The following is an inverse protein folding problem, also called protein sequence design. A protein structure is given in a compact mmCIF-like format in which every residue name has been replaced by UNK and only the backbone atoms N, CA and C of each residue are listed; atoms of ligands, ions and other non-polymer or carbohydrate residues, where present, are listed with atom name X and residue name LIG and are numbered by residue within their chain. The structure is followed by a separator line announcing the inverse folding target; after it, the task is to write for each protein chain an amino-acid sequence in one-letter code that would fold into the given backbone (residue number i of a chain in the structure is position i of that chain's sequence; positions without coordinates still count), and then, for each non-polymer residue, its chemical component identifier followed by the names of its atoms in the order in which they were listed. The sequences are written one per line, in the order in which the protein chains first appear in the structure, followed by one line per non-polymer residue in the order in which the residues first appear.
data_IF_220420962924
#
_entry.id   IF_220420962924
#
_cell.length_a   1.000
_cell.length_b   1.000
_cell.length_c   1.000
_cell.angle_alpha   90.00
_cell.angle_beta   90.00
_cell.angle_gamma   90.00
#
_symmetry.space_group_name_H-M   'P 1'
#
loop_
_entity.id
_entity.type
_entity.pdbx_description
1 polymer ?
#
# COMPACT_ATOMS: atom_id res chain seq x y z
N UNK A 1 -6.45 -7.80 27.98
CA UNK A 1 -7.19 -6.90 27.60
C UNK A 1 -6.78 -5.60 27.64
N UNK A 2 -6.64 -5.18 26.78
CA UNK A 2 -5.89 -3.66 26.30
C UNK A 2 -7.36 -2.62 26.36
N UNK A 3 -7.52 -1.37 26.99
CA UNK A 3 -8.09 -0.72 27.04
C UNK A 3 -8.39 0.15 25.89
N UNK A 4 -9.61 0.03 25.61
CA UNK A 4 -9.94 0.70 24.38
C UNK A 4 -10.21 2.34 24.92
N UNK A 5 -9.35 3.38 24.56
CA UNK A 5 -9.79 4.51 25.27
C UNK A 5 -10.86 5.08 23.74
N UNK A 6 -11.70 6.05 23.65
CA UNK A 6 -12.69 6.22 23.34
C UNK A 6 -12.03 7.11 22.47
N UNK A 7 -11.46 6.98 20.84
CA UNK A 7 -10.70 7.80 20.67
C UNK A 7 -12.07 9.46 20.07
N UNK A 8 -11.11 10.68 20.02
CA UNK A 8 -11.96 11.67 20.33
C UNK A 8 -12.80 11.96 19.14
N UNK A 9 -13.75 12.05 19.18
CA UNK A 9 -14.61 12.70 17.57
C UNK A 9 -14.15 14.40 17.34
N UNK A 10 -13.61 14.03 16.01
CA UNK A 10 -13.19 15.23 15.49
C UNK A 10 -14.52 16.20 15.72
N UNK A 11 -14.22 17.09 15.84
CA UNK A 11 -15.01 18.49 15.66
C UNK A 11 -15.28 19.07 13.91
N UNK A 12 -16.46 18.86 14.04
CA UNK A 12 -16.50 19.07 12.34
C UNK A 12 -17.03 20.40 12.48
N UNK A 13 -16.28 21.38 12.17
CA UNK A 13 -15.99 22.52 11.54
C UNK A 13 -16.91 23.05 9.97
N UNK A 14 -17.09 24.19 10.63
CA UNK A 14 -17.85 25.16 8.99
C UNK A 14 -17.28 24.89 7.92
N UNK A 15 -17.48 23.89 6.92
CA UNK A 15 -16.79 24.45 5.80
C UNK A 15 -17.43 25.33 4.61
N UNK A 16 -16.64 26.09 3.80
CA UNK A 16 -16.91 27.38 3.07
C UNK A 16 -16.72 27.07 1.55
N UNK A 17 -18.10 26.89 1.04
CA UNK A 17 -18.35 26.44 -0.36
C UNK A 17 -19.24 27.57 -0.97
N UNK A 18 -18.42 28.15 -2.31
CA UNK A 18 -18.49 29.09 -3.37
C UNK A 18 -18.16 28.53 -4.84
N UNK A 19 -19.46 28.10 -5.47
CA UNK A 19 -19.48 27.50 -6.42
C UNK A 19 -18.94 26.69 -6.34
N UNK A 20 -18.27 25.86 -7.19
CA UNK A 20 -17.04 24.86 -7.51
C UNK A 20 -16.13 24.58 -6.35
N UNK A 21 -15.75 25.52 -6.11
CA UNK A 21 -14.72 25.69 -4.46
C UNK A 21 -15.33 25.38 -3.38
N UNK A 22 -14.88 24.55 -2.62
CA UNK A 22 -15.40 23.86 -1.11
C UNK A 22 -13.66 24.03 0.06
N UNK A 23 -13.58 24.89 0.78
CA UNK A 23 -12.63 25.10 1.44
C UNK A 23 -13.21 24.69 3.43
N UNK A 24 -12.05 23.78 3.57
CA UNK A 24 -12.63 23.01 4.85
C UNK A 24 -10.94 23.25 6.01
N UNK A 25 -11.31 22.37 6.94
CA UNK A 25 -9.96 22.50 7.83
C UNK A 25 -8.91 21.28 7.24
N UNK A 26 -9.85 20.18 6.21
CA UNK A 26 -8.73 18.91 5.80
C UNK A 26 -8.21 19.81 4.21
N UNK A 27 -8.86 21.02 4.14
CA UNK A 27 -8.33 21.59 1.93
C UNK A 27 -8.98 22.26 1.60
N UNK A 28 -8.64 22.13 0.69
CA UNK A 28 -9.61 22.89 -0.67
C UNK A 28 -9.78 21.64 -2.15
N UNK A 29 -11.54 21.81 -2.16
CA UNK A 29 -11.66 21.22 -3.30
C UNK A 29 -12.37 21.85 -4.07
N UNK A 30 -11.85 21.98 -5.90
CA UNK A 30 -12.85 22.44 -6.54
C UNK A 30 -13.24 21.29 -7.88
N UNK A 31 -15.00 21.42 -8.19
CA UNK A 31 -15.76 20.83 -8.81
C UNK A 31 -16.07 21.84 -10.06
N UNK A 32 -16.66 20.36 -10.97
CA UNK A 32 -16.86 21.56 -12.39
C UNK A 32 -17.51 20.66 -12.68
N UNK A 33 -18.89 20.62 -13.04
CA UNK A 33 -19.39 19.59 -14.23
C UNK A 33 -20.15 20.51 -15.35
N UNK A 34 -20.05 19.83 -16.64
CA UNK A 34 -20.73 20.24 -17.71
C UNK A 34 -21.32 19.27 -18.51
N UNK A 35 -22.12 19.28 -19.36
CA UNK A 35 -22.43 18.12 -20.32
C UNK A 35 -21.44 17.08 -20.74
N UNK A 36 -19.97 17.61 -21.10
CA UNK A 36 -19.18 16.84 -21.87
C UNK A 36 -18.14 16.59 -21.08
N UNK A 37 -17.74 17.03 -19.79
CA UNK A 37 -17.02 16.86 -19.08
C UNK A 37 -17.27 17.16 -17.22
N UNK A 38 -16.40 16.44 -16.20
CA UNK A 38 -16.46 16.81 -15.38
C UNK A 38 -15.08 16.60 -14.80
N UNK A 39 -14.97 17.68 -13.99
CA UNK A 39 -13.18 18.01 -13.00
C UNK A 39 -13.46 17.62 -11.57
N UNK A 40 -12.70 17.04 -10.60
CA UNK A 40 -12.83 17.36 -9.32
C UNK A 40 -11.17 17.72 -9.07
N UNK A 41 -10.89 18.45 -8.09
CA UNK A 41 -9.44 18.72 -8.11
C UNK A 41 -9.45 19.01 -6.57
N UNK A 42 -8.36 18.66 -5.58
CA UNK A 42 -8.51 18.37 -4.34
C UNK A 42 -6.79 18.67 -3.86
N UNK A 43 -6.96 19.35 -2.89
CA UNK A 43 -5.73 19.39 -1.84
C UNK A 43 -5.63 19.54 -0.71
N UNK A 44 -5.32 18.73 0.23
CA UNK A 44 -5.78 18.75 1.66
C UNK A 44 -4.69 17.75 2.91
N UNK A 45 -5.14 17.56 3.93
CA UNK A 45 -4.07 16.78 4.84
C UNK A 45 -4.93 15.65 5.28
N UNK A 46 -4.48 14.72 5.21
CA UNK A 46 -5.02 13.43 5.82
C UNK A 46 -4.81 13.06 7.14
N UNK A 47 -5.92 13.31 7.81
CA UNK A 47 -5.62 12.98 9.45
C UNK A 47 -5.69 11.46 9.70
N UNK A 48 -6.18 10.85 8.96
CA UNK A 48 -6.06 9.30 9.03
C UNK A 48 -5.26 8.37 9.51
N UNK A 49 -3.77 8.72 8.79
CA UNK A 49 -2.90 7.48 8.89
C UNK A 49 -1.40 8.18 8.19
N UNK A 50 -1.26 9.62 7.67
CA UNK A 50 0.24 10.07 7.35
C UNK A 50 -0.09 11.48 7.72
N UNK A 51 0.84 12.00 8.83
CA UNK A 51 0.81 13.48 8.36
C UNK A 51 1.57 14.22 6.95
N UNK A 52 0.51 14.52 6.18
CA UNK A 52 1.08 14.65 4.46
C UNK A 52 -0.28 15.11 3.59
N UNK A 53 0.47 16.25 2.97
CA UNK A 53 -0.55 17.03 1.79
C UNK A 53 -0.93 15.73 1.33
N UNK A 54 -2.05 15.79 0.61
CA UNK A 54 -2.66 15.22 -0.18
C UNK A 54 -3.02 15.64 -1.57
N UNK A 55 -2.52 15.65 -2.98
CA UNK A 55 -3.42 16.22 -3.99
C UNK A 55 -4.22 15.05 -4.44
N UNK A 56 -5.16 15.60 -5.06
CA UNK A 56 -5.84 14.40 -6.19
C UNK A 56 -6.82 15.71 -7.09
N UNK A 57 -7.05 14.84 -8.57
CA UNK A 57 -7.28 15.50 -9.50
C UNK A 57 -7.79 13.80 -10.63
N UNK A 58 -9.35 14.25 -10.59
CA UNK A 58 -10.28 13.58 -11.73
C UNK A 58 -10.93 14.28 -12.42
N UNK A 59 -10.69 13.50 -13.43
CA UNK A 59 -11.49 14.26 -14.74
C UNK A 59 -12.04 13.68 -15.55
N UNK A 60 -12.83 13.67 -16.36
CA UNK A 60 -13.63 12.75 -17.44
C UNK A 60 -14.24 13.77 -18.53
N UNK A 61 -13.79 13.19 -19.28
CA UNK A 61 -14.82 13.78 -21.05
C UNK A 61 -15.14 12.95 -21.56
N UNK A 62 -16.52 13.16 -22.24
CA UNK A 62 -16.82 12.40 -23.50
C UNK A 62 -16.47 13.26 -24.91
N UNK A 63 -15.73 12.04 -25.74
CA UNK A 63 -15.45 11.98 -26.75
C UNK A 63 -16.11 12.42 -27.78
N UNK A 64 -17.16 11.55 -27.89
CA UNK A 64 -18.19 11.78 -28.64
C UNK A 64 -19.62 11.02 -28.49
N UNK A 65 -20.74 10.46 -29.25
CA UNK A 65 -21.86 9.14 -28.68
C UNK A 65 -21.51 8.50 -28.35
N UNK A 66 -20.44 7.87 -28.38
CA UNK A 66 -19.82 6.26 -28.78
C UNK A 66 -18.41 6.41 -27.12
N UNK A 67 -17.62 7.39 -27.43
CA UNK A 67 -16.42 7.03 -26.41
C UNK A 67 -16.50 8.24 -25.02
N UNK A 68 -16.52 7.47 -24.16
CA UNK A 68 -15.79 8.19 -22.76
C UNK A 68 -14.66 7.76 -22.24
N UNK A 69 -14.22 9.06 -21.92
CA UNK A 69 -12.23 8.50 -21.51
C UNK A 69 -12.50 9.42 -19.57
N UNK A 70 -11.93 8.93 -18.91
CA UNK A 70 -10.99 10.06 -17.73
C UNK A 70 -9.84 8.89 -17.15
N UNK A 71 -9.60 10.10 -15.99
CA UNK A 71 -8.32 9.52 -15.16
C UNK A 71 -8.52 10.18 -13.72
N UNK A 72 -8.10 9.49 -12.98
CA UNK A 72 -7.88 9.75 -11.07
C UNK A 72 -6.72 9.37 -10.80
N UNK A 73 -6.08 10.79 -10.75
CA UNK A 73 -4.74 11.00 -9.98
C UNK A 73 -4.65 11.27 -8.63
N UNK A 74 -4.23 10.66 -7.76
CA UNK A 74 -3.93 10.75 -6.05
C UNK A 74 -2.24 10.82 -6.26
N UNK A 75 -1.98 12.04 -4.74
CA UNK A 75 -0.40 12.14 -4.75
C UNK A 75 -0.74 12.13 -3.44
N UNK A 76 0.44 11.80 -2.42
CA UNK A 76 0.91 11.96 -0.81
C UNK A 76 2.20 11.96 -1.04
N UNK A 77 3.05 11.65 0.26
CA UNK A 77 4.36 11.32 0.55
C UNK A 77 4.36 9.99 0.63
N UNK A 78 3.27 9.23 0.86
CA UNK A 78 3.41 7.80 0.54
C UNK A 78 2.50 6.92 0.21
N UNK A 79 1.77 7.90 -0.95
CA UNK A 79 0.72 7.03 -1.78
C UNK A 79 0.90 7.31 -3.08
N UNK A 80 0.71 7.12 -4.04
CA UNK A 80 0.75 8.02 -5.47
C UNK A 80 0.07 6.68 -6.68
N UNK A 81 -1.25 7.27 -6.93
CA UNK A 81 -1.85 6.34 -8.29
C UNK A 81 -2.59 7.35 -9.14
N UNK A 82 -2.68 6.58 -10.56
CA UNK A 82 -2.50 6.92 -11.30
C UNK A 82 -3.89 5.57 -12.06
N UNK A 83 -4.89 5.74 -12.37
CA UNK A 83 -5.95 5.37 -12.93
C UNK A 83 -6.73 6.01 -14.34
N UNK A 84 -6.91 5.60 -15.51
CA UNK A 84 -7.00 5.70 -16.92
C UNK A 84 -8.51 5.34 -17.05
N UNK A 85 -9.74 5.40 -17.49
CA UNK A 85 -10.74 4.61 -17.58
C UNK A 85 -11.11 5.26 -19.08
N UNK A 86 -11.55 3.53 -19.81
CA UNK A 86 -11.94 4.09 -21.26
C UNK A 86 -13.21 3.50 -21.05
N UNK A 87 -13.97 3.81 -21.91
CA UNK A 87 -15.80 3.02 -22.15
C UNK A 87 -15.95 3.42 -23.54
N UNK A 88 -16.15 2.10 -24.34
CA UNK A 88 -17.09 2.54 -25.78
C UNK A 88 -18.12 2.01 -25.90
N UNK A 89 -19.05 2.60 -26.22
CA UNK A 89 -20.60 2.36 -26.34
C UNK A 89 -21.16 2.12 -27.86
N UNK A 90 -21.13 0.93 -28.12
CA UNK A 90 -21.25 0.59 -29.94
C UNK A 90 -22.73 0.71 -29.95
N UNK A 91 -23.60 0.79 -28.81
CA UNK A 91 -25.21 1.17 -28.93
C UNK A 91 -25.53 1.58 -27.61
N UNK A 92 -26.74 2.12 -27.44
CA UNK A 92 -27.01 2.85 -26.34
C UNK A 92 -27.50 1.87 -25.29
N UNK A 93 -27.33 0.91 -25.33
CA UNK A 93 -27.37 -0.19 -24.09
C UNK A 93 -26.29 -1.05 -23.90
N UNK A 94 -25.06 -1.35 -24.95
CA UNK A 94 -24.13 -1.57 -23.96
C UNK A 94 -22.87 -1.12 -24.52
N UNK A 95 -22.38 -1.13 -23.26
CA UNK A 95 -20.87 -0.22 -22.88
C UNK A 95 -19.99 -1.20 -22.20
N UNK A 96 -18.68 -0.92 -22.75
CA UNK A 96 -17.44 -1.98 -22.96
C UNK A 96 -16.46 -0.64 -22.37
N UNK A 97 -15.90 -1.26 -20.73
CA UNK A 97 -14.77 -0.21 -20.49
C UNK A 97 -13.81 -1.25 -19.66
N UNK A 98 -12.54 -0.54 -20.34
CA UNK A 98 -11.12 -0.54 -19.62
C UNK A 98 -10.69 0.14 -18.81
N UNK A 99 -9.80 0.11 -18.29
CA UNK A 99 -9.38 0.85 -16.86
C UNK A 99 -8.08 -0.17 -16.49
N UNK A 100 -7.33 1.24 -16.37
CA UNK A 100 -5.34 0.87 -16.41
C UNK A 100 -4.81 1.64 -15.34
N UNK A 101 -4.30 1.16 -13.89
CA UNK A 101 -3.71 1.47 -12.58
C UNK A 101 -2.64 1.11 -12.90
N UNK A 102 -1.77 2.43 -12.16
CA UNK A 102 -0.25 2.22 -11.43
C UNK A 102 -1.07 2.84 -10.24
N UNK A 103 -0.29 2.46 -9.18
CA UNK A 103 0.11 2.73 -7.83
C UNK A 103 1.33 2.06 -6.68
N UNK A 104 2.09 3.22 -6.73
CA UNK A 104 3.00 3.05 -5.92
C UNK A 104 2.78 3.85 -4.13
N UNK A 105 2.63 2.79 -3.35
CA UNK A 105 2.41 2.81 -1.91
C UNK A 105 3.62 2.45 -0.97
N UNK A 106 3.89 3.29 -0.14
CA UNK A 106 4.53 2.81 1.10
C UNK A 106 4.31 2.78 2.26
N UNK A 107 4.70 1.55 2.48
CA UNK A 107 4.18 1.41 3.97
C UNK A 107 5.19 0.74 4.98
N UNK A 108 5.02 0.21 6.42
CA UNK A 108 6.07 0.10 7.42
C UNK A 108 5.70 -1.42 7.25
N UNK A 109 6.77 -2.57 6.97
CA UNK A 109 6.79 -3.88 7.08
C UNK A 109 7.41 -4.42 8.28
N UNK A 110 7.13 -5.45 8.77
CA UNK A 110 7.91 -6.12 9.99
C UNK A 110 8.77 -6.80 10.11
N UNK A 111 10.01 -6.14 9.48
CA UNK A 111 11.23 -7.65 9.19
C UNK A 111 11.87 -7.88 10.23
N UNK A 112 12.63 -8.89 10.50
CA UNK A 112 13.21 -9.55 11.63
C UNK A 112 14.07 -8.71 12.33
N UNK A 113 14.50 -7.89 11.71
CA UNK A 113 15.39 -6.87 11.69
C UNK A 113 14.96 -5.52 12.55
N UNK A 114 13.46 -5.87 12.49
CA UNK A 114 12.43 -4.45 12.61
C UNK A 114 12.27 -3.94 11.53
N UNK A 115 11.01 -2.78 12.06
CA UNK A 115 9.99 -2.26 11.11
C UNK A 115 10.56 -1.30 10.00
N UNK A 116 10.82 -1.55 8.93
CA UNK A 116 10.92 -0.48 7.71
C UNK A 116 9.84 0.08 6.87
N UNK A 117 10.15 1.29 6.28
CA UNK A 117 8.74 1.67 5.18
C UNK A 117 9.80 0.94 3.92
N UNK A 118 8.78 0.27 3.15
CA UNK A 118 9.44 0.25 1.93
C UNK A 118 8.31 0.30 0.60
N UNK A 119 8.37 0.76 -0.20
CA UNK A 119 7.78 1.79 -1.25
C UNK A 119 7.39 0.24 -2.67
N UNK A 120 6.19 0.33 -2.95
CA UNK A 120 5.94 -0.83 -3.63
C UNK A 120 5.13 -0.48 -5.04
N UNK A 121 5.50 -0.55 -6.29
CA UNK A 121 5.10 -0.52 -7.36
C UNK A 121 3.70 -1.50 -7.96
N UNK A 122 2.59 -0.92 -8.07
CA UNK A 122 1.43 -2.35 -8.96
C UNK A 122 1.10 -1.48 -9.77
N UNK A 123 0.81 -2.81 -10.93
CA UNK A 123 0.13 -2.36 -12.20
C UNK A 123 -1.23 -3.19 -11.80
N UNK A 124 -1.89 -2.24 -12.46
CA UNK A 124 -3.35 -3.03 -12.49
C UNK A 124 -4.55 -2.99 -13.73
N UNK A 125 -5.52 -3.50 -14.14
CA UNK A 125 -5.92 -3.24 -15.34
C UNK A 125 -7.72 -4.38 -15.11
N UNK A 126 -8.48 -3.21 -15.77
CA UNK A 126 -9.89 -4.05 -15.35
C UNK A 126 -10.25 -4.13 -16.73
N UNK A 127 -11.53 -4.81 -17.33
CA UNK A 127 -12.26 -4.87 -18.78
C UNK A 127 -13.60 -5.26 -18.15
N UNK A 128 -14.61 -4.72 -18.43
CA UNK A 128 -16.06 -4.63 -17.96
C UNK A 128 -17.09 -4.41 -19.31
N UNK A 129 -18.25 -4.92 -19.31
CA UNK A 129 -19.31 -4.89 -19.90
C UNK A 129 -20.50 -4.55 -19.40
N UNK A 130 -21.24 -4.01 -20.01
CA UNK A 130 -22.39 -3.49 -18.88
C UNK A 130 -23.71 -3.39 -20.22
N UNK A 131 -24.48 -4.23 -20.14
CA UNK A 131 -25.81 -4.82 -20.83
C UNK A 131 -27.22 -4.34 -20.25
N UNK A 132 -27.52 -2.90 -21.08
CA UNK A 132 -29.03 -2.70 -20.33
C UNK A 132 -29.93 -2.70 -21.25
N UNK A 133 -31.04 -2.57 -20.39
CA UNK A 133 -32.65 -3.47 -20.65
C UNK A 133 -33.64 -1.89 -20.91
N UNK A 134 -34.77 -2.08 -21.38
CA UNK A 134 -35.58 -0.78 -21.72
C UNK A 134 -36.15 -0.07 -20.89
N UNK A 135 -36.58 1.10 -20.80
CA UNK A 135 -37.63 1.48 -19.51
C UNK A 135 -38.58 0.39 -19.61
N UNK A 136 -38.94 -0.19 -18.49
CA UNK A 136 -40.10 -0.48 -18.30
C UNK A 136 -39.96 -1.87 -17.52
N UNK A 137 -38.87 -2.69 -17.71
CA UNK A 137 -37.65 -4.07 -17.22
C UNK A 137 -37.45 -4.04 -15.81
N UNK A 138 -38.36 -4.75 -15.01
CA UNK A 138 -37.83 -5.00 -14.05
C UNK A 138 -36.37 -5.13 -13.38
N UNK A 139 -35.35 -5.76 -14.63
CA UNK A 139 -33.99 -6.32 -15.07
C UNK A 139 -33.76 -4.50 -15.81
N UNK A 140 -32.72 -4.14 -14.97
CA UNK A 140 -32.09 -2.63 -15.24
C UNK A 140 -31.08 -2.69 -16.34
N UNK A 141 -30.21 -3.50 -16.07
CA UNK A 141 -28.81 -3.87 -16.02
C UNK A 141 -28.25 -5.11 -15.65
N UNK A 142 -26.82 -5.87 -16.67
CA UNK A 142 -26.33 -6.96 -16.88
C UNK A 142 -25.01 -6.17 -16.73
N UNK A 143 -24.26 -6.84 -16.07
CA UNK A 143 -22.85 -6.13 -15.60
C UNK A 143 -21.95 -7.80 -15.93
N UNK A 144 -20.76 -7.69 -16.16
CA UNK A 144 -19.84 -8.66 -16.08
C UNK A 144 -18.37 -7.56 -16.13
N UNK A 145 -17.49 -7.80 -15.16
CA UNK A 145 -16.05 -7.35 -15.03
C UNK A 145 -15.07 -8.28 -14.97
N UNK A 146 -13.56 -8.15 -15.61
CA UNK A 146 -12.16 -9.41 -15.33
C UNK A 146 -11.51 -8.13 -15.01
N UNK A 147 -10.79 -8.49 -13.66
CA UNK A 147 -9.81 -7.42 -13.18
C UNK A 147 -8.51 -8.52 -12.94
N UNK A 148 -7.35 -7.62 -12.65
CA UNK A 148 -5.68 -8.52 -12.54
C UNK A 148 -5.26 -7.09 -11.69
N UNK A 149 -4.59 -7.32 -11.01
CA UNK A 149 -3.09 -6.16 -10.00
C UNK A 149 -2.14 -7.68 -9.74
N UNK A 150 -0.51 -6.53 -10.15
CA UNK A 150 0.07 -7.50 -9.55
C UNK A 150 1.16 -6.19 -9.09
N UNK A 151 1.51 -6.30 -8.26
CA UNK A 151 2.96 -6.00 -7.79
C UNK A 151 4.29 -6.23 -7.92
N UNK A 152 4.95 -5.34 -7.80
CA UNK A 152 6.62 -5.18 -8.85
C UNK A 152 7.05 -6.11 -7.36
N UNK A 153 8.51 -6.93 -7.11
CA UNK A 153 8.99 -6.85 -5.66
C UNK A 153 9.94 -5.58 -5.68
N UNK A 154 9.77 -4.65 -4.82
CA UNK A 154 10.79 -4.21 -4.30
C UNK A 154 12.25 -4.75 -4.52
N UNK A 155 13.42 -3.16 -4.59
CA UNK A 155 14.39 -3.54 -3.99
C UNK A 155 14.76 -3.41 -2.43
N UNK A 156 15.24 -4.10 -1.90
CA UNK A 156 14.50 -3.92 0.00
C UNK A 156 16.29 -4.22 0.04
N UNK A 157 17.31 -3.42 0.76
CA UNK A 157 19.00 -3.40 0.83
C UNK A 157 18.71 -4.46 2.24
N UNK A 158 19.37 -5.52 2.45
CA UNK A 158 19.83 -6.37 3.68
C UNK A 158 19.85 -5.46 4.37
N UNK A 159 19.56 -6.19 5.62
CA UNK A 159 20.02 -5.64 7.56
C UNK A 159 20.32 -6.27 8.03
N UNK A 160 21.75 -6.13 8.70
CA UNK A 160 22.53 -6.86 9.77
C UNK A 160 21.93 -6.64 10.78
N UNK A 161 22.00 -7.91 12.18
CA UNK A 161 21.46 -7.53 13.22
C UNK A 161 22.58 -8.27 14.22
N UNK A 162 22.46 -7.87 15.62
CA UNK A 162 23.31 -8.72 16.31
C UNK A 162 22.67 -9.03 17.10
N UNK A 163 23.22 -10.24 17.55
CA UNK A 163 22.46 -11.29 18.78
C UNK A 163 23.70 -11.97 19.45
N UNK A 164 23.69 -11.21 20.81
CA UNK A 164 24.76 -11.39 21.64
C UNK A 164 24.52 -12.38 23.13
N UNK A 165 25.30 -13.48 23.15
CA UNK A 165 25.28 -14.24 24.11
C UNK A 165 26.32 -13.99 25.35
N UNK A 166 26.43 -14.54 26.37
CA UNK A 166 27.49 -14.39 27.14
C UNK A 166 29.02 -14.70 26.48
N UNK A 167 29.08 -15.67 25.70
CA UNK A 167 30.46 -16.41 25.26
C UNK A 167 30.35 -16.55 23.56
N UNK A 168 28.80 -15.92 23.23
CA UNK A 168 29.32 -16.02 21.30
C UNK A 168 28.42 -14.55 20.93
N UNK A 169 29.28 -13.96 20.36
CA UNK A 169 28.26 -12.37 19.15
C UNK A 169 28.10 -13.27 17.59
N UNK A 170 27.03 -13.17 17.06
CA UNK A 170 26.58 -13.66 16.06
C UNK A 170 26.18 -12.44 15.08
N UNK A 171 26.55 -11.94 14.11
CA UNK A 171 25.93 -11.68 12.84
C UNK A 171 24.88 -12.37 12.06
N UNK A 172 24.04 -11.42 12.29
CA UNK A 172 22.92 -12.24 11.26
C UNK A 172 22.56 -11.04 9.89
N UNK A 173 22.48 -11.97 8.78
CA UNK A 173 21.46 -10.73 8.01
C UNK A 173 20.19 -10.83 7.68
N UNK A 174 19.48 -10.34 7.63
CA UNK A 174 18.21 -9.95 7.48
C UNK A 174 17.68 -9.72 5.98
N UNK A 175 17.76 -10.51 5.01
CA UNK A 175 17.42 -10.16 3.45
C UNK A 175 16.15 -9.61 2.84
N UNK A 176 15.42 -9.41 4.23
CA UNK A 176 14.05 -7.89 4.25
C UNK A 176 13.50 -8.24 2.89
N UNK A 177 13.28 -9.51 2.49
CA UNK A 177 12.79 -10.05 0.94
C UNK A 177 11.06 -9.58 1.60
N UNK A 178 10.38 -9.28 0.02
CA UNK A 178 8.96 -8.81 -0.03
C UNK A 178 8.28 -9.94 -0.77
N UNK A 179 7.25 -9.66 -0.47
CA UNK A 179 6.46 -11.02 -1.63
C UNK A 179 5.85 -10.31 -2.67
N UNK A 180 5.65 -10.06 -3.68
CA UNK A 180 4.51 -9.68 -4.36
C UNK A 180 3.09 -10.19 -4.17
N UNK A 181 2.23 -9.37 -4.25
CA UNK A 181 0.99 -9.93 -4.82
C UNK A 181 0.54 -9.83 -6.23
N UNK A 182 -0.61 -10.95 -6.21
CA UNK A 182 -0.95 -11.14 -7.33
C UNK A 182 -2.73 -11.26 -7.06
N UNK A 183 -3.60 -10.13 -7.75
CA UNK A 183 -4.66 -10.58 -7.33
C UNK A 183 -5.39 -10.57 -8.96
N UNK A 184 -6.13 -11.29 -8.89
CA UNK A 184 -7.17 -12.23 -10.00
C UNK A 184 -8.58 -12.16 -9.74
N UNK A 185 -9.67 -10.91 -10.43
CA UNK A 185 -10.95 -11.52 -9.66
C UNK A 185 -12.10 -11.12 -11.14
N UNK A 186 -12.98 -11.69 -10.98
CA UNK A 186 -14.14 -11.50 -11.78
C UNK A 186 -15.29 -11.41 -11.36
N UNK A 187 -16.25 -10.17 -11.74
CA UNK A 187 -17.55 -10.08 -10.85
C UNK A 187 -18.74 -10.14 -12.18
N UNK A 188 -19.72 -10.49 -11.43
CA UNK A 188 -20.64 -10.76 -12.35
C UNK A 188 -22.20 -9.40 -11.24
N UNK A 189 -22.76 -8.82 -12.16
CA UNK A 189 -24.28 -7.94 -11.62
C UNK A 189 -24.70 -7.84 -12.65
N UNK A 190 -26.24 -7.69 -11.33
CA UNK A 190 -27.74 -7.03 -12.21
C UNK A 190 -28.20 -6.25 -11.81
N UNK A 191 -28.62 -5.16 -11.84
CA UNK A 191 -29.36 -4.16 -11.26
C UNK A 191 -31.65 -4.73 -11.80
N UNK A 192 -31.78 -4.42 -11.15
CA UNK A 192 -33.40 -4.37 -10.49
C UNK A 192 -33.94 -3.14 -10.10
N UNK A 193 -35.24 -2.82 -10.67
CA UNK A 193 -36.04 -1.68 -10.56
C UNK A 193 -37.24 -2.54 -9.68
N UNK A 194 -37.64 -2.59 -8.72
CA UNK A 194 -38.47 -2.96 -7.82
C UNK A 194 -39.49 -2.15 -8.06
N UNK A 195 -39.47 -1.10 -7.63
CA UNK A 195 -40.17 0.11 -7.95
C UNK A 195 -39.92 1.15 -9.24
N UNK A 196 -40.78 2.13 -9.30
CA UNK A 196 -40.49 3.11 -10.55
C UNK A 196 -39.57 4.36 -9.74
N UNK A 197 -39.61 4.08 -8.65
CA UNK A 197 -38.25 5.03 -7.54
C UNK A 197 -37.23 4.84 -7.41
N UNK A 198 -36.73 3.24 -7.49
CA UNK A 198 -35.91 2.34 -6.56
C UNK A 198 -35.30 1.46 -7.10
N UNK A 199 -33.96 0.95 -7.32
CA UNK A 199 -33.28 0.86 -7.95
C UNK A 199 -32.27 -0.53 -6.81
N UNK A 200 -31.84 -1.50 -7.31
CA UNK A 200 -31.01 -2.25 -6.95
C UNK A 200 -30.31 -2.91 -6.82
N UNK A 201 -28.92 -2.90 -6.88
CA UNK A 201 -27.95 -3.49 -7.55
C UNK A 201 -27.42 -4.42 -6.97
N UNK A 202 -27.30 -5.63 -7.41
CA UNK A 202 -26.52 -7.16 -6.72
C UNK A 202 -25.39 -7.17 -7.71
N UNK A 203 -24.13 -8.06 -6.83
CA UNK A 203 -23.08 -8.01 -7.74
C UNK A 203 -22.50 -9.17 -6.87
N UNK A 204 -22.01 -10.44 -7.78
CA UNK A 204 -21.82 -11.60 -7.24
C UNK A 204 -20.23 -11.97 -7.83
N UNK A 205 -19.16 -11.89 -7.36
CA UNK A 205 -17.91 -12.51 -8.06
C UNK A 205 -17.06 -13.05 -7.18
N UNK A 206 -15.56 -13.52 -7.51
CA UNK A 206 -14.51 -14.43 -7.29
C UNK A 206 -13.23 -13.85 -7.72
N UNK A 207 -12.78 -13.45 -6.41
CA UNK A 207 -10.87 -13.04 -6.16
C UNK A 207 -10.15 -14.72 -6.08
N UNK A 208 -8.88 -14.52 -6.74
CA UNK A 208 -7.70 -15.14 -6.01
C UNK A 208 -6.32 -14.04 -6.03
N UNK A 209 -6.28 -14.41 -4.73
CA UNK A 209 -4.54 -13.38 -3.86
C UNK A 209 -3.64 -14.43 -4.02
N UNK A 210 -2.78 -14.29 -4.70
CA UNK A 210 -1.19 -14.93 -4.48
C UNK A 210 0.09 -14.22 -3.94
N UNK A 211 0.56 -14.79 -3.03
CA UNK A 211 2.39 -14.35 -2.99
C UNK A 211 3.36 -15.31 -3.21
N UNK A 212 3.99 -15.14 -3.72
CA UNK A 212 4.75 -16.08 -3.99
C UNK A 212 6.26 -15.65 -3.09
N UNK A 213 6.30 -16.88 -2.60
CA UNK A 213 7.71 -16.71 -1.38
C UNK A 213 9.13 -17.18 -2.27
N UNK A 214 9.94 -16.81 -1.68
CA UNK A 214 11.56 -16.82 -1.87
C UNK A 214 12.22 -18.33 -2.15
N UNK A 215 11.50 -19.29 -1.12
CA UNK A 215 11.41 -20.69 -1.08
C UNK A 215 10.63 -21.68 -2.48
N UNK A 216 10.26 -20.86 -3.12
CA UNK A 216 9.52 -21.32 -4.19
C UNK A 216 7.76 -21.78 -3.71
N UNK A 217 7.79 -21.50 -2.12
CA UNK A 217 6.45 -21.75 -1.48
C UNK A 217 5.41 -20.30 -1.70
N UNK A 218 4.10 -20.20 -1.26
CA UNK A 218 3.31 -19.11 -1.04
C UNK A 218 1.97 -19.28 -0.64
N UNK A 219 1.54 -18.25 -0.20
CA UNK A 219 0.22 -18.45 0.09
C UNK A 219 -0.75 -17.42 -0.76
N UNK A 220 -1.84 -18.03 -1.03
CA UNK A 220 -2.94 -18.20 -1.91
C UNK A 220 -4.25 -18.15 -1.06
N UNK A 221 -5.04 -17.31 -0.99
CA UNK A 221 -6.46 -16.75 -0.81
C UNK A 221 -7.36 -16.39 -2.10
N UNK A 222 -8.46 -17.20 -1.74
CA UNK A 222 -9.54 -16.98 -2.65
C UNK A 222 -11.08 -16.80 -2.21
N UNK A 223 -12.00 -15.73 -2.08
CA UNK A 223 -12.87 -14.96 -1.67
C UNK A 223 -14.16 -14.90 -3.09
N UNK A 224 -14.75 -15.18 -2.27
CA UNK A 224 -16.25 -14.71 -2.84
C UNK A 224 -16.71 -13.18 -2.82
N UNK A 225 -16.58 -12.23 -3.46
CA UNK A 225 -17.28 -10.86 -3.20
C UNK A 225 -18.76 -11.15 -3.86
N UNK A 226 -19.52 -10.18 -2.71
CA UNK A 226 -20.31 -9.65 -3.20
C UNK A 226 -20.75 -8.55 -2.64
N UNK A 227 -22.48 -7.75 -3.55
CA UNK A 227 -22.39 -6.68 -3.54
C UNK A 227 -23.82 -6.61 -3.58
N UNK A 228 -24.24 -5.50 -3.00
CA UNK A 228 -25.05 -4.60 -2.58
C UNK A 228 -25.61 -2.84 -2.55
N UNK A 229 -25.89 -2.53 -3.51
CA UNK A 229 -26.42 -1.47 -3.65
C UNK A 229 -27.91 -0.76 -3.60
N UNK A 230 -28.56 -0.09 -2.89
CA UNK A 230 -29.98 0.22 -2.97
C UNK A 230 -30.17 1.75 -3.15
N UNK A 231 -30.50 2.56 -4.56
CA UNK A 231 -31.16 4.05 -3.77
C UNK A 231 -32.54 3.58 -3.95
N UNK A 232 -33.01 4.68 -3.77
CA UNK A 232 -34.58 4.90 -3.37
C UNK A 232 -35.29 6.38 -3.24
N UNK A 233 -35.81 7.08 -4.35
CA UNK A 233 -36.33 8.65 -4.64
C UNK A 233 -37.69 8.30 -3.70
N UNK A 234 -37.56 9.44 -2.62
CA UNK A 234 -39.24 9.41 -2.28
C UNK A 234 -39.65 10.63 -2.71
N UNK A 235 -40.98 10.72 -2.32
CA UNK A 235 -41.33 12.01 -2.74
C UNK A 235 -41.16 13.57 -2.03
N UNK A 236 -41.46 14.43 -1.90
CA UNK A 236 -40.98 15.57 -1.02
C UNK A 236 -39.19 15.73 -1.21
N UNK A 237 -38.35 15.13 -2.20
CA UNK A 237 -36.95 15.70 -2.63
C UNK A 237 -35.95 14.85 -1.48
N UNK A 238 -36.60 13.59 -0.76
CA UNK A 238 -35.69 12.53 -0.16
C UNK A 238 -35.54 11.91 -1.12
N UNK A 239 -33.75 11.38 -0.69
CA UNK A 239 -33.38 9.75 -1.44
C UNK A 239 -32.45 9.51 -0.80
N UNK A 240 -32.58 8.32 -0.84
CA UNK A 240 -31.90 7.53 0.36
C UNK A 240 -30.55 6.45 -0.42
N UNK A 241 -29.53 6.09 -0.37
CA UNK A 241 -28.52 5.18 -0.90
C UNK A 241 -28.09 4.38 0.08
N UNK A 242 -27.76 3.55 -0.49
CA UNK A 242 -27.36 2.19 0.49
C UNK A 242 -26.41 1.48 -0.29
N UNK A 243 -25.19 1.35 0.26
CA UNK A 243 -24.14 0.10 -0.87
C UNK A 243 -23.33 -0.67 0.47
N UNK A 244 -23.17 -1.82 0.07
CA UNK A 244 -22.29 -3.02 0.81
C UNK A 244 -21.84 -3.66 -0.02
N UNK A 245 -20.34 -4.00 0.03
CA UNK A 245 -19.62 -5.07 -0.87
C UNK A 245 -18.34 -5.40 0.01
N UNK A 246 -18.28 -6.76 -0.47
CA UNK A 246 -17.06 -7.84 0.27
C UNK A 246 -16.01 -7.88 -1.02
N UNK A 247 -14.57 -7.26 -0.47
CA UNK A 247 -13.60 -7.97 -1.88
C UNK A 247 -12.29 -8.23 -1.08
N UNK A 248 -11.00 -8.61 -1.63
CA UNK A 248 -9.89 -8.84 -1.30
C UNK A 248 -9.17 -7.66 -0.70
N UNK A 249 -9.99 -6.77 -1.25
CA UNK A 249 -9.13 -5.03 -0.94
C UNK A 249 -9.81 -4.40 0.37
N UNK A 250 -10.97 -5.21 1.08
CA UNK A 250 -11.74 -4.91 2.26
C UNK A 250 -12.76 -4.68 1.95
N UNK A 251 -14.19 -4.98 2.94
CA UNK A 251 -15.50 -4.45 3.10
C UNK A 251 -16.17 -3.33 3.02
N UNK A 252 -16.69 -2.90 2.33
CA UNK A 252 -16.92 -1.75 2.37
C UNK A 252 -18.50 -1.54 2.66
N UNK A 253 -18.93 -0.55 3.35
CA UNK A 253 -20.48 -0.29 3.49
C UNK A 253 -20.31 1.27 3.70
N UNK A 254 -21.67 2.01 3.12
CA UNK A 254 -21.99 3.31 2.65
C UNK A 254 -23.76 3.38 2.93
N UNK A 255 -23.88 4.47 3.54
CA UNK A 255 -25.28 4.81 3.50
C UNK A 255 -25.41 6.68 3.90
N UNK A 256 -26.12 6.83 2.82
CA UNK A 256 -26.46 8.05 2.46
C UNK A 256 -28.18 8.65 2.17
N UNK A 257 -28.22 9.68 2.78
CA UNK A 257 -29.30 10.32 2.69
C UNK A 257 -29.47 12.03 1.92
N UNK A 258 -30.17 12.20 1.29
CA UNK A 258 -30.15 13.64 0.64
C UNK A 258 -31.29 14.11 0.52
N UNK A 259 -31.62 15.42 0.84
CA UNK A 259 -32.94 15.90 0.82
C UNK A 259 -33.09 17.25 0.24
N UNK A 260 -33.56 17.42 -0.80
CA UNK A 260 -33.01 19.29 -1.30
C UNK A 260 -31.57 19.45 -1.76
N UNK A 261 -31.71 20.45 -1.05
CA UNK A 261 -29.72 21.03 -1.23
C UNK A 261 -28.87 20.41 0.36
N UNK A 262 -29.69 19.54 0.96
CA UNK A 262 -28.61 18.83 2.02
C UNK A 262 -28.19 17.52 1.37
N UNK A 263 -26.76 16.95 2.10
CA UNK A 263 -26.65 15.84 1.61
C UNK A 263 -25.69 14.85 3.18
N UNK A 264 -26.14 14.01 3.53
CA UNK A 264 -25.38 13.46 4.77
C UNK A 264 -25.35 11.92 4.29
N UNK A 265 -23.73 11.38 4.60
CA UNK A 265 -23.45 10.11 4.29
C UNK A 265 -22.46 9.76 4.85
N UNK A 266 -22.10 8.63 5.52
CA UNK A 266 -21.83 7.47 6.26
C UNK A 266 -20.50 6.78 5.73
N UNK A 267 -19.65 6.38 5.43
CA UNK A 267 -19.14 5.39 5.01
C UNK A 267 -18.37 4.75 5.93
N UNK A 268 -18.25 3.58 5.83
CA UNK A 268 -17.19 2.40 6.55
C UNK A 268 -16.28 1.64 5.76
N UNK A 269 -14.69 1.93 5.52
CA UNK A 269 -14.29 0.75 5.14
C UNK A 269 -13.57 -0.35 6.03
N UNK A 270 -13.93 -1.65 6.03
CA UNK A 270 -13.46 -2.35 7.07
C UNK A 270 -11.63 -3.03 6.16
N UNK A 271 -11.14 -2.89 7.11
CA UNK A 271 -9.62 -3.22 6.48
C UNK A 271 -9.17 -5.07 6.56
N UNK A 272 -9.04 -5.33 5.28
CA UNK A 272 -8.34 -6.42 4.99
C UNK A 272 -7.09 -6.95 4.69
N UNK A 273 -6.68 -7.75 5.38
CA UNK A 273 -4.78 -7.98 5.37
C UNK A 273 -3.85 -6.42 5.80
N UNK A 274 -4.10 -6.25 6.90
CA UNK A 274 -3.24 -5.40 7.89
C UNK A 274 -4.16 -4.16 7.06
N UNK A 275 -4.83 -3.66 6.88
CA UNK A 275 -5.52 -2.21 6.58
C UNK A 275 -6.70 -1.76 7.84
N UNK A 276 -6.20 -1.10 8.62
CA UNK A 276 -7.10 0.08 9.51
C UNK A 276 -8.26 -0.01 9.07
N UNK A 277 -9.26 -0.20 9.23
CA UNK A 277 -10.81 -0.29 9.07
C UNK A 277 -10.93 1.99 9.33
N UNK A 278 -11.27 2.31 8.36
CA UNK A 278 -11.79 4.14 8.17
C UNK A 278 -13.58 4.38 8.09
N UNK A 279 -13.65 5.06 9.39
CA UNK A 279 -15.09 5.12 8.71
C UNK A 279 -14.35 6.78 8.64
N UNK A 280 -16.11 7.20 7.89
CA UNK A 280 -16.04 8.65 7.13
C UNK A 280 -17.49 9.39 7.43
N UNK A 281 -17.97 10.64 8.14
CA UNK A 281 -18.82 11.28 7.81
C UNK A 281 -18.98 12.49 7.03
N UNK A 282 -19.67 12.39 5.92
CA UNK A 282 -20.03 13.55 4.96
C UNK A 282 -20.71 14.17 5.61
N UNK A 283 -20.95 15.69 5.55
CA UNK A 283 -22.32 16.26 5.62
C UNK A 283 -22.20 17.69 4.87
N UNK A 284 -22.92 17.82 3.66
CA UNK A 284 -23.21 18.83 2.24
C UNK A 284 -24.48 19.67 2.24
N UNK A 285 -23.83 21.12 1.89
CA UNK A 285 -25.35 21.91 1.71
C UNK A 285 -24.42 22.22 0.03
N UNK A 286 -25.78 22.09 -0.93
CA UNK A 286 -25.40 22.23 -2.52
C UNK A 286 -26.25 23.34 -2.90
N UNK A 287 -25.33 24.19 -3.03
CA UNK A 287 -25.40 26.27 -3.15
C UNK A 287 -25.49 26.23 -4.51
N UNK A 288 -26.69 26.41 -5.48
CA UNK A 288 -27.25 26.92 -6.32
C UNK A 288 -26.38 28.33 -6.86
N UNK A 289 -25.07 28.66 -7.84
CA UNK A 289 -25.02 29.90 -8.13
C UNK A 289 -25.47 30.44 -9.48
N UNK A 290 -26.48 30.89 -9.29
CA UNK A 290 -26.82 31.49 -11.02
C UNK A 290 -28.49 31.84 -11.22
N UNK A 291 -28.62 33.18 -11.56
CA UNK A 291 -30.03 33.42 -11.88
C UNK A 291 -30.92 32.47 -12.33
N UNK A 292 -31.17 31.23 -12.57
CA UNK A 292 -32.00 29.93 -13.01
C UNK A 292 -32.17 29.52 -11.81
N UNK A 293 -33.36 29.97 -10.63
CA UNK A 293 -33.47 29.23 -9.70
C UNK A 293 -34.15 28.13 -10.19
N UNK A 294 -32.77 26.74 -9.62
CA UNK A 294 -33.24 25.28 -9.78
C UNK A 294 -34.80 24.89 -9.25
N UNK A 295 -36.01 24.56 -9.59
CA UNK A 295 -37.41 24.45 -9.27
C UNK A 295 -37.25 23.57 -7.45
N UNK A 296 -37.53 24.11 -6.59
CA UNK A 296 -37.31 23.48 -5.76
C UNK A 296 -37.05 21.68 -5.33
N UNK A 297 -36.73 21.34 -6.28
CA UNK A 297 -36.68 19.64 -6.30
C UNK A 297 -35.80 19.40 -7.64
N UNK A 298 -35.32 20.16 -7.81
CA UNK A 298 -34.04 20.19 -9.41
C UNK A 298 -32.60 19.52 -8.77
N UNK A 299 -32.73 18.48 -8.37
CA UNK A 299 -31.96 17.72 -9.19
C UNK A 299 -32.10 16.18 -8.67
N UNK A 300 -33.85 15.62 -8.15
CA UNK A 300 -33.67 14.33 -8.08
C UNK A 300 -35.32 14.15 -7.52
N UNK A 301 -36.23 15.02 -7.99
CA UNK A 301 -37.55 14.60 -8.28
C UNK A 301 -38.69 14.41 -9.47
N UNK A 302 -38.18 13.29 -9.92
CA UNK A 302 -38.99 12.61 -10.88
C UNK A 302 -38.42 11.21 -10.91
N UNK A 303 -39.44 10.09 -11.47
CA UNK A 303 -38.56 9.20 -11.99
C UNK A 303 -37.55 9.20 -13.10
N UNK A 304 -36.11 9.10 -12.45
CA UNK A 304 -35.04 9.41 -13.40
C UNK A 304 -35.80 8.51 -14.74
N UNK A 305 -35.90 8.96 -15.58
CA UNK A 305 -35.78 7.90 -17.09
C UNK A 305 -34.71 7.63 -16.59
N UNK A 306 -34.39 5.85 -17.41
CA UNK A 306 -33.53 5.03 -17.19
C UNK A 306 -32.74 5.87 -18.03
N UNK A 307 -31.85 7.33 -17.69
CA UNK A 307 -30.65 7.89 -18.36
C UNK A 307 -29.90 6.96 -18.65
N UNK A 308 -29.65 6.78 -20.09
CA UNK A 308 -28.19 6.70 -20.48
C UNK A 308 -26.80 6.42 -19.31
N UNK A 309 -26.32 5.11 -19.73
CA UNK A 309 -25.41 5.07 -18.57
C UNK A 309 -24.67 6.88 -18.59
N UNK A 310 -24.05 7.44 -17.74
CA UNK A 310 -24.22 8.95 -17.88
C UNK A 310 -22.39 8.28 -17.25
N UNK A 311 -21.99 8.34 -19.02
CA UNK A 311 -21.14 7.75 -19.43
C UNK A 311 -19.64 8.59 -19.17
N UNK A 312 -19.52 9.68 -18.50
CA UNK A 312 -19.03 10.54 -17.68
C UNK A 312 -18.82 9.99 -16.33
N UNK A 313 -19.82 9.52 -15.76
CA UNK A 313 -19.56 9.02 -14.22
C UNK A 313 -19.01 7.87 -14.03
N UNK A 314 -19.41 6.84 -15.11
CA UNK A 314 -18.44 5.94 -15.44
C UNK A 314 -17.07 5.80 -15.52
N UNK A 315 -16.34 6.83 -16.40
CA UNK A 315 -15.33 7.24 -16.37
C UNK A 315 -14.86 7.99 -15.46
N UNK A 316 -15.58 8.82 -14.84
CA UNK A 316 -15.06 9.62 -13.97
C UNK A 316 -14.26 9.07 -12.57
N UNK A 317 -15.31 7.90 -12.03
CA UNK A 317 -14.93 7.50 -10.64
C UNK A 317 -14.02 6.40 -11.11
N UNK A 318 -13.28 6.61 -10.51
CA UNK A 318 -11.51 5.14 -10.02
C UNK A 318 -12.81 4.23 -9.24
N UNK A 319 -12.24 3.06 -10.57
CA UNK A 319 -13.32 1.41 -10.23
C UNK A 319 -13.09 0.57 -8.98
N UNK A 320 -14.00 0.41 -8.10
CA UNK A 320 -14.03 -0.04 -6.96
C UNK A 320 -13.03 -1.87 -7.04
N UNK A 321 -13.15 -2.08 -7.89
CA UNK A 321 -11.98 -3.57 -8.14
C UNK A 321 -10.90 -3.28 -8.02
N UNK A 322 -10.32 -2.19 -8.74
CA UNK A 322 -8.65 -2.47 -8.55
C UNK A 322 -8.44 -1.52 -7.12
N UNK A 323 -7.39 -2.46 -6.49
CA UNK A 323 -6.64 -2.44 -5.34
C UNK A 323 -6.32 -0.49 -5.01
N UNK A 324 -6.35 -0.40 -3.68
CA UNK A 324 -6.09 1.19 -3.22
C UNK A 324 -4.81 1.42 -2.64
N UNK A 325 -4.45 0.20 -2.27
CA UNK A 325 -3.15 -0.50 -1.57
C UNK A 325 -2.36 -1.43 -2.41
N UNK A 326 -1.19 -1.16 -2.09
CA UNK A 326 0.12 -2.01 -2.73
C UNK A 326 -0.11 -3.72 -2.27
N UNK A 327 -0.31 -4.65 -3.20
CA UNK A 327 -0.39 -5.83 -2.82
C UNK A 327 1.13 -7.12 -2.21
N UNK A 328 1.25 -6.33 -1.09
CA UNK A 328 2.98 -6.60 -0.82
C UNK A 328 2.68 -7.15 0.81
N UNK A 329 3.58 -8.31 1.13
CA UNK A 329 3.98 -8.42 2.25
C UNK A 329 4.81 -9.26 2.95
N UNK A 330 5.71 -9.41 3.55
CA UNK A 330 7.48 -9.68 4.43
C UNK A 330 6.76 -11.08 3.66
N UNK A 331 8.08 -11.54 2.87
CA UNK A 331 8.17 -13.02 2.84
C UNK A 331 9.11 -13.93 4.33
N UNK A 332 7.72 -14.48 4.66
CA UNK A 332 8.78 -15.50 6.12
C UNK A 332 9.10 -16.12 6.04
N UNK A 333 9.82 -16.77 4.82
CA UNK A 333 10.47 -17.83 4.66
C UNK A 333 12.39 -17.05 4.04
N UNK A 334 12.20 -16.09 4.09
CA UNK A 334 13.02 -15.59 4.09
C UNK A 334 13.91 -14.92 5.52
N UNK A 335 14.19 -16.20 6.04
CA UNK A 335 14.93 -16.19 7.11
C UNK A 335 16.05 -15.58 7.61
N UNK A 336 16.59 -15.23 8.79
CA UNK A 336 18.29 -14.54 8.79
C UNK A 336 18.85 -15.70 8.42
N UNK A 337 19.89 -15.43 8.42
CA UNK A 337 21.25 -16.52 7.74
C UNK A 337 22.62 -15.72 9.01
N UNK A 338 23.59 -16.36 9.19
CA UNK A 338 24.69 -16.09 9.66
C UNK A 338 25.37 -15.63 8.64
N UNK A 339 26.31 -14.07 9.16
CA UNK A 339 27.30 -13.91 8.20
C UNK A 339 28.77 -13.84 8.71
N UNK A 340 28.35 -14.20 10.29
CA UNK A 340 29.91 -13.94 11.29
C UNK A 340 29.19 -14.48 12.49
N UNK A 341 30.56 -15.21 13.34
CA UNK A 341 30.20 -15.53 14.79
C UNK A 341 31.69 -15.68 15.23
N UNK A 342 31.34 -14.87 16.32
CA UNK A 342 32.60 -14.76 17.03
C UNK A 342 32.59 -15.54 19.10
N UNK A 343 33.10 -16.63 19.06
CA UNK A 343 33.02 -16.81 20.77
C UNK A 343 34.24 -15.82 21.41
N UNK A 344 33.67 -15.36 22.45
CA UNK A 344 33.46 -14.51 23.55
C UNK A 344 34.55 -15.47 24.39
N UNK A 345 34.17 -16.25 24.79
CA UNK A 345 34.88 -17.42 25.88
C UNK A 345 36.39 -17.02 25.90
N UNK A 346 37.28 -17.34 25.07
CA UNK A 346 38.83 -17.15 24.96
C UNK A 346 39.50 -15.62 24.46
N UNK A 347 38.21 -14.47 24.86
CA UNK A 347 38.65 -12.81 24.89
C UNK A 347 39.39 -12.76 26.11
N UNK A 348 39.14 -13.26 26.99
CA UNK A 348 39.53 -13.64 28.67
C UNK A 348 39.66 -11.56 29.18
N UNK A 349 39.02 -11.30 29.67
CA UNK A 349 38.09 -9.74 30.17
C UNK A 349 38.40 -8.82 29.19
N UNK A 350 38.48 -8.94 27.63
CA UNK A 350 38.03 -8.13 26.62
C UNK A 350 36.68 -7.57 26.92
N UNK A 351 36.13 -6.05 26.58
CA UNK A 351 34.82 -5.97 26.48
C UNK A 351 34.73 -5.49 24.71
N UNK A 352 33.69 -5.78 24.12
CA UNK A 352 33.60 -6.52 22.55
C UNK A 352 31.90 -5.70 22.28
N UNK A 353 31.79 -5.10 21.63
CA UNK A 353 31.23 -4.22 21.06
C UNK A 353 30.50 -4.07 19.96
N UNK A 354 29.56 -4.85 19.22
CA UNK A 354 29.19 -4.82 18.03
C UNK A 354 28.15 -3.54 17.28
N UNK A 355 28.46 -3.86 16.19
CA UNK A 355 28.32 -2.87 15.55
C UNK A 355 27.37 -3.57 13.91
N UNK A 356 26.24 -3.11 13.10
CA UNK A 356 25.97 -3.66 12.01
C UNK A 356 27.54 -3.77 10.62
N UNK A 357 28.47 -3.38 11.32
CA UNK A 357 29.06 -2.76 9.97
C UNK A 357 30.61 -3.31 10.48
N UNK A 358 31.03 -3.18 11.84
CA UNK A 358 32.17 -3.12 12.97
C UNK A 358 31.76 -3.80 13.78
N UNK A 359 33.36 -4.81 14.19
CA UNK A 359 33.11 -5.42 15.43
C UNK A 359 34.15 -4.63 16.30
N UNK A 360 34.26 -4.34 17.07
CA UNK A 360 35.13 -3.55 17.93
C UNK A 360 35.57 -4.35 19.15
N UNK A 361 36.63 -4.75 19.23
CA UNK A 361 37.34 -5.48 20.82
C UNK A 361 37.89 -4.41 21.67
N UNK A 362 38.10 -4.87 22.93
CA UNK A 362 38.97 -3.69 23.34
C UNK A 362 39.36 -4.79 24.44
N UNK A 363 40.82 -5.04 24.01
CA UNK A 363 41.49 -5.62 24.65
C UNK A 363 42.15 -5.33 25.71
N UNK A 364 42.57 -6.25 26.90
CA UNK A 364 43.29 -5.82 28.93
C UNK A 364 43.91 -4.45 27.97
N UNK A 365 45.13 -4.56 27.17
CA UNK A 365 46.03 -3.61 26.79
C UNK A 365 45.89 -3.07 25.60
N UNK A 366 45.97 -2.05 25.10
CA UNK A 366 45.70 -1.68 23.74
C UNK A 366 46.27 -2.01 23.21
N UNK A 367 45.33 -2.42 21.81
CA UNK A 367 46.13 -2.43 20.84
C UNK A 367 46.85 -1.68 20.06
N UNK A 368 48.11 -1.75 19.00
CA UNK A 368 48.97 -0.91 18.24
C UNK A 368 48.73 -1.16 16.90
N UNK A 369 49.04 -2.60 16.69
CA UNK A 369 48.86 -3.25 15.41
C UNK A 369 48.53 -4.67 15.07
N UNK A 370 48.08 -4.63 13.82
CA UNK A 370 47.60 -5.75 13.41
C UNK A 370 49.22 -6.69 12.71
N UNK A 371 49.72 -7.79 13.56
CA UNK A 371 50.91 -8.50 13.21
C UNK A 371 50.29 -9.15 11.64
N UNK A 372 49.97 -10.07 11.89
CA UNK A 372 48.83 -11.32 11.05
C UNK A 372 47.38 -11.41 11.06
N UNK A 373 46.57 -11.87 10.05
CA UNK A 373 45.89 -12.28 9.53
C UNK A 373 45.80 -13.64 9.07
N UNK A 374 45.14 -14.26 9.17
CA UNK A 374 44.84 -16.07 8.72
C UNK A 374 43.81 -16.45 8.21
N UNK A 375 43.22 -16.96 7.60
CA UNK A 375 42.46 -18.06 6.83
C UNK A 375 42.51 -19.42 6.82
N UNK A 376 41.51 -20.08 7.98
CA UNK A 376 42.03 -21.67 7.94
C UNK A 376 43.66 -21.95 8.14
N UNK A 377 43.95 -21.05 9.20
CA UNK A 377 45.53 -20.97 9.23
C UNK A 377 46.56 -20.55 8.43
N UNK A 378 45.98 -20.36 7.08
CA UNK A 378 46.97 -19.60 5.84
C UNK A 378 47.02 -18.27 5.96
N UNK A 379 48.47 -17.50 5.91
CA UNK A 379 48.13 -16.10 6.21
C UNK A 379 47.55 -15.49 4.78
N UNK A 380 46.85 -14.42 4.99
CA UNK A 380 46.08 -13.46 4.27
C UNK A 380 46.57 -12.35 4.28
N UNK A 381 46.20 -11.30 3.00
CA UNK A 381 46.47 -9.75 3.32
C UNK A 381 45.40 -9.43 4.27
N UNK A 382 45.60 -8.29 4.37
CA UNK A 382 44.55 -7.38 4.98
C UNK A 382 44.10 -6.46 4.28
N UNK A 383 43.30 -6.98 2.91
CA UNK A 383 42.72 -6.02 2.24
C UNK A 383 41.25 -6.75 1.78
N UNK A 384 39.95 -5.51 2.30
CA UNK A 384 38.93 -6.40 1.64
C UNK A 384 38.99 -6.15 0.32
N UNK A 385 37.70 -6.60 -0.28
CA UNK A 385 37.10 -6.44 -1.64
C UNK A 385 37.06 -4.97 -2.32
N UNK A 386 36.53 -3.93 -1.35
CA UNK A 386 36.49 -2.35 -0.90
C UNK A 386 37.78 -1.67 -1.37
N UNK A 387 38.67 -2.45 -1.10
CA UNK A 387 40.34 -1.80 -0.70
C UNK A 387 40.43 -1.27 0.50
N UNK A 388 39.64 -1.30 1.44
CA UNK A 388 39.87 -0.97 2.89
C UNK A 388 40.19 -2.42 3.42
N UNK A 389 41.07 -2.15 4.65
CA UNK A 389 41.17 -3.29 5.74
C UNK A 389 40.42 -3.98 6.01
N UNK A 390 40.81 -5.41 6.41
CA UNK A 390 39.67 -6.16 6.89
C UNK A 390 39.64 -6.06 8.62
N UNK A 391 40.62 -5.85 9.04
CA UNK A 391 40.99 -5.71 10.02
C UNK A 391 41.40 -4.39 10.37
N UNK A 392 41.73 -3.66 11.44
CA UNK A 392 42.50 -2.56 11.57
C UNK A 392 42.80 -2.49 13.43
N UNK A 393 43.67 -1.59 13.68
CA UNK A 393 43.49 -0.54 14.91
C UNK A 393 43.55 1.02 14.93
N UNK A 394 42.19 0.90 15.73
CA UNK A 394 41.89 2.49 16.02
C UNK A 394 41.61 2.58 17.47
N UNK A 395 42.36 3.73 18.09
CA UNK A 395 42.04 4.38 19.58
C UNK A 395 42.27 3.49 20.74
N UNK A 396 43.40 2.30 20.42
CA UNK A 396 43.67 1.30 21.38
C UNK A 396 42.89 -0.11 20.66
N UNK A 397 42.03 0.00 20.28
CA UNK A 397 40.85 -1.61 20.20
C UNK A 397 40.81 -2.12 18.82
N UNK A 398 41.00 -2.53 18.48
CA UNK A 398 40.45 -3.76 17.22
C UNK A 398 39.55 -3.62 16.59
N UNK A 399 39.23 -3.37 15.43
CA UNK A 399 38.10 -3.11 14.34
C UNK A 399 38.08 -3.86 13.19
N UNK A 400 37.34 -4.63 13.13
CA UNK A 400 36.63 -6.23 12.56
C UNK A 400 35.75 -5.78 11.33
N UNK A 401 35.91 -5.36 9.98
CA UNK A 401 34.91 -4.98 9.08
C UNK A 401 34.27 -6.22 8.77
N UNK A 402 33.18 -6.49 9.40
CA UNK A 402 32.31 -7.59 9.04
C UNK A 402 31.86 -8.26 7.99
N UNK A 403 31.57 -6.94 7.07
CA UNK A 403 31.06 -7.01 5.49
C UNK A 403 32.13 -7.24 4.40
N UNK A 404 33.24 -6.71 5.15
CA UNK A 404 34.25 -7.09 4.04
C UNK A 404 34.99 -8.31 4.21
N UNK A 405 34.69 -9.51 4.56
CA UNK A 405 35.36 -10.52 4.92
C UNK A 405 34.81 -11.60 2.87
N UNK A 406 35.93 -11.79 2.73
CA UNK A 406 35.41 -13.01 1.58
C UNK A 406 34.06 -14.03 1.71
N UNK A 407 33.16 -13.81 1.31
CA UNK A 407 31.86 -14.73 1.45
C UNK A 407 32.68 -16.36 1.28
N UNK A 408 32.84 -17.51 2.45
CA UNK A 408 33.11 -18.76 1.80
C UNK A 408 32.31 -19.23 0.99
N UNK A 409 30.97 -18.93 1.06
CA UNK A 409 29.66 -20.13 -0.03
C UNK A 409 28.75 -20.34 1.04
N UNK A 410 27.94 -20.76 0.77
CA UNK A 410 26.62 -20.72 1.67
C UNK A 410 26.95 -22.13 2.28
N UNK A 411 26.67 -22.19 3.50
CA UNK A 411 26.93 -23.32 4.34
C UNK A 411 28.32 -23.36 4.76
N UNK A 412 29.72 -22.46 4.64
CA UNK A 412 30.90 -22.76 4.45
C UNK A 412 31.31 -22.35 5.73
N UNK A 413 31.93 -22.08 6.59
CA UNK A 413 32.54 -21.43 7.45
C UNK A 413 34.00 -21.34 7.14
N UNK A 414 34.87 -20.09 7.33
CA UNK A 414 36.29 -19.50 7.37
C UNK A 414 36.54 -19.12 8.66
N UNK A 415 36.95 -20.47 9.69
CA UNK A 415 37.76 -19.76 10.85
C UNK A 415 38.91 -19.00 10.38
N UNK A 416 38.69 -17.51 11.45
CA UNK A 416 39.81 -16.73 10.55
C UNK A 416 40.68 -16.16 12.12
N UNK A 417 41.71 -16.29 12.11
CA UNK A 417 42.68 -15.53 13.14
C UNK A 417 43.47 -14.77 12.96
N UNK A 418 43.37 -13.20 13.99
CA UNK A 418 44.41 -12.04 14.33
C UNK A 418 45.11 -12.09 14.98
N UNK A 419 46.46 -11.93 14.84
CA UNK A 419 47.39 -11.94 15.85
C UNK A 419 47.92 -10.29 15.98
N UNK A 420 47.52 -9.77 17.08
CA UNK A 420 47.80 -8.21 17.32
C UNK A 420 48.64 -8.39 18.43
N UNK A 421 49.12 -6.89 18.07
CA UNK A 421 50.33 -6.37 18.91
C UNK A 421 50.02 -5.49 19.82
N UNK A 422 49.85 -5.60 20.93
CA UNK A 422 49.68 -5.05 22.11
C UNK A 422 50.67 -3.79 22.78
N UNK A 423 50.10 -3.05 23.85
CA UNK A 423 50.99 -1.68 23.97
C UNK A 423 51.80 -2.13 25.17
N UNK A 424 52.27 -3.57 25.42
CA UNK A 424 53.55 -4.19 26.11
C UNK A 424 53.89 -5.15 25.73
N UNK A 425 53.83 -4.51 23.91
CA UNK A 425 55.14 -5.88 23.68
C UNK A 425 54.59 -7.01 23.70
N UNK A 426 53.24 -7.52 24.17
CA UNK A 426 52.44 -9.34 24.39
C UNK A 426 52.02 -9.34 23.03
N UNK A 427 51.43 -10.61 22.68
CA UNK A 427 51.12 -10.86 21.42
C UNK A 427 49.65 -11.71 21.49
N UNK A 428 48.48 -10.66 21.50
CA UNK A 428 47.68 -11.73 21.48
C UNK A 428 46.61 -12.43 20.43
N UNK A 429 45.81 -13.47 20.39
CA UNK A 429 45.41 -14.19 19.35
C UNK A 429 43.71 -13.76 19.28
N UNK A 430 43.08 -13.92 17.93
CA UNK A 430 41.63 -13.25 18.78
C UNK A 430 41.36 -14.23 17.36
N UNK A 431 40.46 -14.97 17.53
CA UNK A 431 39.81 -16.11 16.65
C UNK A 431 38.35 -15.59 16.38
N UNK A 432 37.58 -16.10 15.05
CA UNK A 432 36.37 -15.95 14.96
C UNK A 432 35.56 -16.70 13.72
N UNK A 433 34.72 -16.78 13.27
CA UNK A 433 34.33 -17.43 12.26
C UNK A 433 33.26 -16.41 11.13
N UNK A 434 33.70 -16.30 9.91
CA UNK A 434 32.98 -15.94 8.93
C UNK A 434 32.25 -16.69 8.03
N UNK A 435 31.52 -16.75 8.20
CA UNK A 435 30.54 -17.67 7.42
C UNK A 435 29.66 -17.42 6.09
N UNK A 436 29.84 -18.12 5.36
CA UNK A 436 29.01 -18.09 3.70
C UNK A 436 27.82 -18.11 3.72
N UNK A 437 27.53 -17.54 2.58
CA UNK A 437 25.84 -16.89 2.46
C UNK A 437 25.39 -17.61 0.96
#
# INVERSE_FOLDING_TARGET
MPDRRPGQASQAHPAVQAGGLSLNDSGAQYSSESRDTRLNASIGRDWGGGSGLRAGVDYARLLNDQWAVGGNFIASIEHQEVVLNGLYSPSQDLHLGLSLGWLRDTDTYPFYSGPADVSVDQASLLARAIKRFDEGSWLTQLSGSVYMARARKPDVPDAVMVEESPTLIRFLVDPREIAPGRLQGFNVGMGLRPWANAELKLSLGRETLRYRFQDGSGERDRRTTAGLGYTHSLPGCWQFEGNANTSVAGDRLSLGVRHGLWNVALARDGGASGMKARTSLVVGVDVPLGRNHPARCAAGAGPRPARDVRRLDEVFQRPRELPSRALAKVDLTATPFVLASLDTAGLGGSTVTATPDDLIIKLPSPATNVAQLSFNGLPTGNQGSDGRPLVWVQDGALHIGIRRFPNPGAGSAIPVSVIVVMADASLTLVTFNAVGF
#
